data_IF_313815385313
#
_entry.id   IF_313815385313
#
_cell.length_a   1.000
_cell.length_b   1.000
_cell.length_c   1.000
_cell.angle_alpha   90.00
_cell.angle_beta   90.00
_cell.angle_gamma   90.00
#
_symmetry.space_group_name_H-M   'P 1'
#
loop_
_entity.id
_entity.type
_entity.pdbx_description
1 polymer ?
#
# COMPACT_ATOMS: atom_id res chain seq x y z
N UNK A 1 -13.58 -8.13 -23.23
CA UNK A 1 -14.26 -6.45 -22.38
C UNK A 1 -14.08 -6.16 -21.22
N UNK A 2 -14.94 -7.45 -20.16
CA UNK A 2 -14.99 -6.99 -18.67
C UNK A 2 -13.97 -7.39 -18.25
N UNK A 3 -13.48 -8.14 -18.82
CA UNK A 3 -11.65 -8.95 -17.68
C UNK A 3 -10.95 -7.58 -17.88
N UNK A 4 -10.46 -6.86 -19.04
CA UNK A 4 -9.39 -5.73 -19.27
C UNK A 4 -9.92 -4.82 -18.51
N UNK A 5 -11.36 -4.42 -18.71
CA UNK A 5 -11.70 -2.79 -18.32
C UNK A 5 -12.23 -2.92 -16.63
N UNK A 6 -12.92 -3.80 -15.82
CA UNK A 6 -13.27 -3.99 -14.80
C UNK A 6 -11.98 -4.75 -14.20
N UNK A 7 -11.94 -6.18 -14.31
CA UNK A 7 -11.24 -7.15 -13.22
C UNK A 7 -9.53 -7.16 -12.89
N UNK A 8 -9.05 -6.78 -14.60
CA UNK A 8 -7.75 -6.71 -14.16
C UNK A 8 -7.29 -5.30 -13.56
N UNK A 9 -8.08 -4.38 -13.54
CA UNK A 9 -7.73 -2.78 -12.78
C UNK A 9 -8.30 -2.83 -11.36
N UNK A 10 -9.19 -3.71 -10.86
CA UNK A 10 -9.79 -3.91 -9.68
C UNK A 10 -8.94 -4.77 -9.00
N UNK A 11 -8.40 -6.05 -9.44
CA UNK A 11 -7.26 -6.72 -8.80
C UNK A 11 -6.30 -6.20 -8.88
N UNK A 12 -5.24 -4.98 -9.87
CA UNK A 12 -4.10 -4.74 -9.31
C UNK A 12 -4.53 -3.69 -8.05
N UNK A 13 -5.46 -3.05 -8.79
CA UNK A 13 -6.17 -1.62 -7.28
C UNK A 13 -5.31 -2.66 -5.77
N UNK A 14 -6.26 -3.93 -5.54
CA UNK A 14 -6.15 -4.44 -4.14
C UNK A 14 -4.80 -5.08 -3.51
N UNK A 15 -4.10 -5.56 -5.21
CA UNK A 15 -2.68 -5.71 -5.18
C UNK A 15 -1.72 -5.15 -4.44
N UNK A 16 -1.87 -3.53 -4.70
CA UNK A 16 -1.25 -2.22 -4.53
C UNK A 16 -1.82 -1.82 -3.20
N UNK A 17 -3.13 -1.82 -2.44
CA UNK A 17 -3.58 -1.49 -1.61
C UNK A 17 -2.68 -2.81 -0.47
N UNK A 18 -2.43 -4.31 -0.79
CA UNK A 18 -1.94 -5.12 0.09
C UNK A 18 -0.73 -5.34 0.48
N UNK A 19 -0.26 -5.40 -0.87
CA UNK A 19 1.03 -5.56 -0.87
C UNK A 19 2.28 -4.79 -1.46
N UNK A 20 1.57 -2.98 -1.25
CA UNK A 20 2.91 -1.55 -1.78
C UNK A 20 4.09 -2.12 -1.29
N UNK A 21 4.14 -2.60 -0.04
CA UNK A 21 6.04 -2.83 0.39
C UNK A 21 6.82 -3.36 -0.66
N UNK A 22 5.95 -4.50 -1.41
CA UNK A 22 6.81 -5.28 -2.67
C UNK A 22 7.15 -4.50 -3.74
N UNK A 23 5.45 -3.93 -3.66
CA UNK A 23 5.89 -3.12 -5.32
C UNK A 23 6.86 -1.91 -5.25
N UNK A 24 7.36 -0.82 -4.32
CA UNK A 24 8.22 0.09 -4.03
C UNK A 24 9.46 -0.26 -3.70
N UNK A 25 9.63 -2.04 -3.70
CA UNK A 25 10.78 -2.93 -3.64
C UNK A 25 11.66 -3.13 -4.92
N UNK A 26 10.63 -3.91 -5.69
CA UNK A 26 10.48 -4.52 -7.18
C UNK A 26 10.36 -3.32 -8.41
N UNK A 27 9.55 -2.55 -8.32
CA UNK A 27 9.33 -1.47 -9.39
C UNK A 27 10.43 -1.05 -9.56
N UNK A 28 11.43 -0.73 -10.73
CA UNK A 28 12.52 -0.22 -11.16
C UNK A 28 12.25 0.94 -11.89
N UNK A 29 10.74 1.39 -11.73
CA UNK A 29 10.23 2.53 -13.06
C UNK A 29 9.80 4.04 -11.90
N UNK A 30 9.84 3.19 -10.62
CA UNK A 30 8.94 4.11 -9.69
C UNK A 30 10.92 5.23 -9.12
N UNK A 31 9.94 6.26 -8.73
CA UNK A 31 11.33 7.13 -8.38
C UNK A 31 10.86 7.25 -6.68
N UNK A 32 11.94 6.32 -5.90
CA UNK A 32 11.79 6.28 -4.36
C UNK A 32 13.05 7.37 -3.94
N UNK A 33 12.36 8.09 -2.79
CA UNK A 33 12.74 9.08 -2.13
C UNK A 33 13.40 8.77 -0.68
N UNK A 34 14.44 9.10 0.04
CA UNK A 34 14.15 9.13 1.36
C UNK A 34 13.94 10.49 1.84
N UNK A 35 12.69 11.18 2.78
CA UNK A 35 12.87 12.52 2.64
C UNK A 35 13.10 13.01 4.08
N UNK A 36 13.36 12.40 4.78
CA UNK A 36 14.21 12.05 5.89
C UNK A 36 13.06 12.16 7.24
N UNK A 37 13.24 12.77 7.97
CA UNK A 37 11.93 12.36 9.09
C UNK A 37 10.97 13.40 8.96
N UNK A 38 9.82 13.03 9.53
CA UNK A 38 8.93 13.79 9.10
C UNK A 38 8.11 13.53 10.02
N UNK A 39 6.48 14.66 10.40
CA UNK A 39 5.39 14.59 11.05
C UNK A 39 4.48 13.41 10.67
N UNK A 40 3.89 12.64 11.34
CA UNK A 40 2.91 12.06 11.37
C UNK A 40 1.75 12.47 10.70
N UNK A 41 1.28 11.91 9.42
CA UNK A 41 -0.11 12.94 8.95
C UNK A 41 -1.54 12.26 9.94
N UNK A 42 -1.47 11.11 10.67
CA UNK A 42 -2.56 11.29 11.76
C UNK A 42 -2.14 11.32 12.72
N UNK A 43 -2.40 11.87 13.73
CA UNK A 43 -2.21 11.80 15.65
C UNK A 43 -0.52 12.80 15.51
N UNK A 44 0.05 12.15 16.70
CA UNK A 44 0.81 13.39 17.29
C UNK A 44 2.51 12.36 17.17
N UNK A 45 3.58 12.84 16.19
CA UNK A 45 4.65 12.26 16.51
C UNK A 45 5.21 12.14 15.42
N UNK A 46 6.83 11.63 14.85
CA UNK A 46 7.20 11.51 13.22
C UNK A 46 8.20 10.34 13.33
N UNK A 47 8.19 10.03 12.28
CA UNK A 47 8.44 8.69 11.09
C UNK A 47 9.71 8.91 10.44
N UNK A 48 10.54 8.04 9.84
CA UNK A 48 11.31 8.25 8.55
C UNK A 48 10.12 8.54 7.05
N UNK A 49 10.07 9.48 6.17
CA UNK A 49 9.36 9.38 5.27
C UNK A 49 9.99 8.87 3.94
N UNK A 50 9.19 7.65 3.23
CA UNK A 50 9.64 6.97 1.90
C UNK A 50 8.99 7.40 1.05
N UNK A 51 9.19 8.38 0.44
CA UNK A 51 8.34 8.79 -0.94
C UNK A 51 8.71 7.85 -2.45
N UNK A 52 7.43 7.11 -2.64
CA UNK A 52 7.38 6.24 -4.16
C UNK A 52 6.61 7.15 -4.75
N UNK A 53 7.15 7.37 -5.84
CA UNK A 53 6.50 8.13 -7.03
C UNK A 53 6.70 7.37 -8.80
N UNK A 54 5.56 6.91 -8.81
CA UNK A 54 5.51 6.23 -10.29
C UNK A 54 5.09 7.66 -11.44
N UNK A 55 5.93 7.15 -12.50
CA UNK A 55 5.97 7.66 -13.77
C UNK A 55 4.67 8.23 -14.22
N UNK A 56 4.26 9.44 -14.90
CA UNK A 56 3.00 9.85 -15.37
C UNK A 56 2.28 9.10 -16.65
N UNK A 57 3.33 8.43 -17.47
CA UNK A 57 2.66 7.93 -18.77
C UNK A 57 3.24 6.77 -19.10
N UNK A 58 3.11 5.74 -18.09
CA UNK A 58 3.85 4.30 -18.13
C UNK A 58 3.32 3.59 -16.78
N UNK A 59 2.35 1.83 -16.89
CA UNK A 59 2.01 1.37 -16.13
C UNK A 59 0.28 1.21 -15.40
N UNK A 60 0.07 0.54 -14.39
CA UNK A 60 -1.14 0.64 -14.01
C UNK A 60 -1.36 1.37 -13.16
N UNK A 61 -0.16 2.82 -12.61
CA UNK A 61 -0.64 3.63 -11.48
C UNK A 61 0.03 4.61 -12.05
N UNK A 62 -0.30 4.95 -13.50
CA UNK A 62 0.42 6.08 -13.90
C UNK A 62 0.00 7.56 -13.05
N UNK A 63 1.42 8.23 -12.46
CA UNK A 63 1.53 9.23 -11.62
C UNK A 63 1.28 9.16 -10.36
N UNK A 64 0.91 8.20 -9.66
CA UNK A 64 0.48 7.72 -8.44
C UNK A 64 1.49 8.21 -7.37
N UNK A 65 1.68 8.12 -6.26
CA UNK A 65 2.66 8.80 -5.21
C UNK A 65 2.33 8.30 -4.14
N UNK A 66 3.21 7.46 -3.35
CA UNK A 66 3.03 6.67 -1.97
C UNK A 66 3.87 7.13 -0.86
N UNK A 67 3.43 8.10 -0.18
CA UNK A 67 4.46 8.54 1.02
C UNK A 67 4.23 7.53 2.20
N UNK A 68 5.45 6.71 2.33
CA UNK A 68 5.19 5.88 3.86
C UNK A 68 6.20 6.19 4.96
N UNK A 69 5.39 6.43 5.78
CA UNK A 69 5.94 6.48 7.40
C UNK A 69 6.49 5.38 7.99
N UNK A 70 7.55 5.21 8.09
CA UNK A 70 8.26 4.21 8.86
C UNK A 70 8.50 4.40 9.95
N UNK A 71 8.47 3.62 10.98
CA UNK A 71 8.64 3.48 12.47
C UNK A 71 9.81 3.05 12.86
N UNK A 72 10.60 3.51 13.80
CA UNK A 72 11.92 3.03 14.62
C UNK A 72 12.10 1.26 14.18
N UNK A 73 11.18 0.14 14.20
CA UNK A 73 11.25 -0.78 13.79
C UNK A 73 10.99 -1.25 12.69
N UNK A 74 11.39 -0.51 11.68
CA UNK A 74 11.75 -0.71 9.74
C UNK A 74 10.14 -1.06 9.54
N UNK A 75 9.09 -0.96 9.93
CA UNK A 75 7.78 -1.39 10.05
C UNK A 75 7.20 0.29 9.19
N UNK A 76 5.85 0.17 8.18
CA UNK A 76 4.89 1.00 8.02
C UNK A 76 3.78 1.25 8.96
N UNK A 77 4.24 2.57 10.03
CA UNK A 77 2.93 2.93 10.34
C UNK A 77 1.74 3.89 9.89
N UNK A 78 2.00 4.32 9.39
CA UNK A 78 0.88 5.36 8.30
C UNK A 78 1.74 5.33 6.73
N UNK A 79 0.53 5.57 5.79
CA UNK A 79 0.59 5.98 4.34
C UNK A 79 -0.18 7.22 3.90
N UNK A 80 0.42 7.85 3.57
CA UNK A 80 -0.27 8.97 1.95
C UNK A 80 -0.31 8.37 0.76
N UNK A 81 -1.45 7.77 -0.23
CA UNK A 81 -1.38 7.89 -1.23
C UNK A 81 -1.77 9.11 -1.91
N UNK A 82 -1.57 9.66 -2.88
CA UNK A 82 -1.99 10.92 -3.34
C UNK A 82 -2.20 10.08 -5.04
N UNK A 83 -3.47 10.20 -5.86
CA UNK A 83 -3.40 9.53 -7.02
C UNK A 83 -3.12 10.17 -7.77
N UNK A 84 -1.98 10.19 -9.23
CA UNK A 84 -1.76 10.94 -10.29
C UNK A 84 -3.04 11.70 -11.27
N UNK A 85 -4.14 10.73 -11.25
CA UNK A 85 -5.36 11.23 -12.13
C UNK A 85 -6.02 11.73 -11.57
N UNK A 86 -7.58 12.20 -12.53
CA UNK A 86 -8.81 12.94 -12.06
C UNK A 86 -9.75 12.08 -11.43
N UNK A 87 -9.45 10.92 -11.37
CA UNK A 87 -10.72 9.66 -10.40
C UNK A 87 -10.32 9.87 -8.92
N UNK A 88 -11.42 9.96 -8.41
CA UNK A 88 -11.86 9.70 -7.18
C UNK A 88 -11.33 8.75 -6.42
N UNK A 89 -10.79 8.59 -5.23
CA UNK A 89 -10.71 9.37 -3.98
C UNK A 89 -8.94 10.39 -4.55
N UNK A 90 -8.85 11.14 -4.47
CA UNK A 90 -7.77 12.21 -5.03
C UNK A 90 -6.33 11.50 -3.88
N UNK A 91 -6.82 11.99 -2.61
CA UNK A 91 -5.68 11.26 -1.12
C UNK A 91 -6.16 10.44 -0.72
N UNK A 92 -6.06 9.30 -0.24
CA UNK A 92 -5.43 8.76 1.13
C UNK A 92 -5.02 8.82 2.05
N UNK A 93 -5.48 8.88 3.51
CA UNK A 93 -4.20 8.84 4.25
C UNK A 93 -4.77 7.82 5.84
N UNK A 94 -3.99 6.96 6.00
CA UNK A 94 -4.39 5.68 6.71
C UNK A 94 -3.62 5.01 7.34
N UNK A 95 -3.45 4.53 8.51
CA UNK A 95 -2.71 3.74 9.44
C UNK A 95 -2.21 2.18 8.06
N UNK A 96 -0.90 1.59 8.43
CA UNK A 96 -0.39 0.63 8.27
C UNK A 96 -0.55 -0.57 9.35
N UNK A 97 -1.97 -0.95 9.11
CA UNK A 97 -1.50 -1.84 11.06
C UNK A 97 -2.15 -3.15 10.53
N UNK A 98 -2.03 -3.91 11.50
CA UNK A 98 -3.26 -5.50 11.71
C UNK A 98 -2.46 -6.71 11.13
N UNK A 99 -0.64 -6.11 11.59
CA UNK A 99 0.56 -7.20 10.65
C UNK A 99 -0.09 -8.63 10.94
N UNK A 100 0.00 -9.37 10.38
CA UNK A 100 -0.21 -10.79 10.38
C UNK A 100 0.33 -11.47 10.00
N UNK A 101 1.62 -12.65 9.99
CA UNK A 101 2.14 -13.39 9.68
C UNK A 101 1.36 -14.13 8.60
N UNK A 102 1.98 -14.69 7.62
CA UNK A 102 1.24 -15.51 6.38
C UNK A 102 2.51 -16.05 5.91
N UNK A 103 3.02 -17.22 6.53
CA UNK A 103 4.15 -18.06 5.93
C UNK A 103 5.71 -17.24 6.43
N UNK A 104 6.16 -16.73 5.14
CA UNK A 104 7.29 -16.05 5.86
C UNK A 104 7.30 -14.75 5.52
N UNK A 105 5.85 -14.13 5.44
CA UNK A 105 5.89 -12.64 5.12
C UNK A 105 4.77 -12.42 6.23
N UNK A 106 5.57 -11.05 6.71
CA UNK A 106 4.48 -10.37 7.27
C UNK A 106 3.47 -8.95 6.72
N UNK A 107 2.29 -9.07 6.79
CA UNK A 107 1.38 -8.12 6.11
C UNK A 107 0.64 -7.92 6.76
N UNK A 108 0.47 -6.50 6.61
CA UNK A 108 -0.59 -5.69 6.88
C UNK A 108 -1.92 -5.72 6.60
N UNK A 109 -3.41 -6.17 7.18
CA UNK A 109 -4.35 -6.16 7.04
C UNK A 109 -5.82 -5.12 7.64
N UNK A 110 -5.42 -4.54 8.10
CA UNK A 110 -5.90 -3.14 8.79
C UNK A 110 -5.48 -1.74 8.37
N UNK A 111 -6.14 -0.58 7.76
CA UNK A 111 -6.00 0.29 7.30
C UNK A 111 -7.23 1.32 7.96
N UNK A 112 -6.98 2.46 8.18
CA UNK A 112 -8.02 3.45 8.98
C UNK A 112 -7.67 5.02 8.92
N UNK A 113 -8.34 5.41 8.40
CA UNK A 113 -8.31 7.22 8.02
C UNK A 113 -9.32 7.82 7.47
N UNK A 114 -8.61 8.42 6.34
CA UNK A 114 -9.48 9.27 5.31
C UNK A 114 -8.89 9.07 4.13
N UNK A 115 -10.43 8.93 3.40
CA UNK A 115 -10.35 9.09 1.77
C UNK A 115 -11.02 10.52 1.02
N UNK A 116 -10.75 11.42 0.81
CA UNK A 116 -10.81 12.71 0.47
C UNK A 116 -11.10 13.86 1.70
N UNK A 117 -10.90 13.36 3.18
CA UNK A 117 -11.46 14.01 4.35
C UNK A 117 -12.38 13.20 4.96
N UNK A 118 -13.30 12.24 3.98
CA UNK A 118 -14.32 11.26 4.03
C UNK A 118 -13.78 9.75 5.31
N UNK A 119 -14.45 9.61 6.06
CA UNK A 119 -14.12 8.15 6.98
C UNK A 119 -14.00 7.34 6.27
N UNK A 120 -12.37 6.13 6.37
CA UNK A 120 -11.95 5.23 5.69
C UNK A 120 -11.84 3.70 6.53
N UNK A 121 -12.04 2.85 5.84
CA UNK A 121 -11.36 1.70 6.68
C UNK A 121 -11.09 0.58 5.62
N UNK A 122 -9.94 -0.19 5.50
CA UNK A 122 -9.85 -0.69 3.99
C UNK A 122 -8.96 -2.01 5.20
N UNK A 123 -9.37 -3.15 4.64
CA UNK A 123 -9.27 -4.37 5.59
C UNK A 123 -9.20 -5.46 4.91
N UNK A 124 -8.38 -6.36 4.93
CA UNK A 124 -8.18 -7.44 4.27
C UNK A 124 -8.31 -9.21 5.44
N UNK A 125 -9.39 -9.73 4.68
CA UNK A 125 -9.78 -11.06 5.06
C UNK A 125 -9.15 -12.49 4.48
N UNK A 126 -9.18 -13.49 5.65
CA UNK A 126 -8.65 -14.65 4.76
C UNK A 126 -7.56 -14.59 3.82
N UNK A 127 -6.50 -13.87 4.35
CA UNK A 127 -5.13 -13.20 3.70
C UNK A 127 -4.57 -15.12 3.91
N UNK A 128 -4.02 -15.57 3.20
CA UNK A 128 -2.67 -17.19 3.11
C UNK A 128 -2.06 -16.90 1.57
N UNK A 129 -0.91 -17.76 2.58
CA UNK A 129 0.29 -17.49 1.10
C UNK A 129 0.20 -19.37 0.90
N UNK A 130 0.58 -19.98 -0.15
CA UNK A 130 1.08 -20.90 -0.92
C UNK A 130 2.48 -20.74 -1.22
N UNK A 131 3.37 -21.39 -0.70
CA UNK A 131 4.95 -21.83 -2.03
C UNK A 131 4.69 -22.44 -2.32
N UNK A 132 5.56 -22.11 -3.64
CA UNK A 132 6.34 -22.82 -4.44
C UNK A 132 6.34 -24.41 -4.33
N UNK A 133 5.34 -25.20 -4.35
CA UNK A 133 5.57 -26.91 -4.24
C UNK A 133 4.80 -26.98 -3.31
N UNK A 134 4.11 -26.48 -2.68
CA UNK A 134 3.71 -26.49 -1.38
C UNK A 134 1.78 -26.94 -2.29
N UNK A 135 1.13 -27.93 -1.69
CA UNK A 135 -0.11 -27.97 -1.75
C UNK A 135 -1.37 -27.47 -1.43
N UNK A 136 -0.47 -26.87 0.51
CA UNK A 136 -1.66 -26.26 1.78
C UNK A 136 -0.91 -24.81 1.59
N UNK A 137 -2.06 -24.47 1.83
CA UNK A 137 -2.44 -22.92 1.67
C UNK A 137 -2.21 -22.38 3.48
N UNK A 138 -1.36 -21.58 3.52
CA UNK A 138 -1.09 -20.94 5.28
C UNK A 138 -1.79 -19.85 5.66
N UNK A 139 -2.73 -19.86 6.13
CA UNK A 139 -3.50 -18.82 6.75
C UNK A 139 -2.57 -17.79 7.60
N UNK A 140 -2.73 -16.34 7.10
CA UNK A 140 -1.74 -15.11 8.12
C UNK A 140 -2.80 -15.30 9.71
N UNK A 141 -1.69 -15.36 10.51
CA UNK A 141 -1.94 -15.35 11.67
C UNK A 141 -1.30 -13.89 12.81
#
# INVERSE_FOLDING_TARGET
DAVKNEIDPGFINDNYWLLFPFHAYWDTSANVQDKGKQELPLGNGSAELVSVKYPSDVGYAPGDTWDLYVGKDNRIEQFVYHRGGPKKPSVVIATWEGYKKAGPLLISTDHRGTADGGPLRLFFSDVAVKLTGSDTWMNAQ
#
